data_IF_613680371726
#
_entry.id   IF_613680371726
#
_cell.length_a   1.000
_cell.length_b   1.000
_cell.length_c   1.000
_cell.angle_alpha   90.00
_cell.angle_beta   90.00
_cell.angle_gamma   90.00
#
_symmetry.space_group_name_H-M   'P 1'
#
loop_
_entity.id
_entity.type
_entity.pdbx_description
1 polymer ?
#
# COMPACT_ATOMS: atom_id res chain seq x y z
N UNK A 1 16.57 24.27 47.39
CA UNK A 1 15.64 24.74 47.06
C UNK A 1 15.79 24.01 45.43
N UNK A 2 16.83 24.90 44.84
CA UNK A 2 17.02 24.22 43.47
C UNK A 2 16.86 22.79 42.93
N UNK A 3 18.01 22.28 43.99
CA UNK A 3 18.13 20.80 43.51
C UNK A 3 16.33 19.86 43.65
N UNK A 4 15.80 20.53 45.30
CA UNK A 4 14.16 19.95 45.36
C UNK A 4 13.46 20.05 43.81
N UNK A 5 13.79 21.25 43.35
CA UNK A 5 12.70 21.93 42.20
C UNK A 5 13.42 20.70 40.63
N UNK A 6 14.77 21.04 40.70
CA UNK A 6 15.34 19.65 39.82
C UNK A 6 15.07 18.68 39.84
N UNK A 7 14.93 18.12 40.84
CA UNK A 7 14.25 16.18 41.38
C UNK A 7 12.93 16.35 40.70
N UNK A 8 11.92 17.54 41.00
CA UNK A 8 10.57 17.35 40.68
C UNK A 8 10.30 17.47 39.33
N UNK A 9 11.17 18.25 38.52
CA UNK A 9 11.23 18.40 37.02
C UNK A 9 11.58 16.80 36.51
N UNK A 10 12.63 16.23 37.15
CA UNK A 10 12.88 14.89 36.35
C UNK A 10 11.96 13.57 36.76
N UNK A 11 11.21 13.99 38.11
CA UNK A 11 10.07 12.98 37.97
C UNK A 11 8.77 13.73 37.41
N UNK A 12 8.54 14.44 36.70
CA UNK A 12 7.83 14.73 35.91
C UNK A 12 7.85 14.12 34.60
N UNK A 13 9.44 14.69 34.02
CA UNK A 13 9.75 14.54 32.44
C UNK A 13 9.78 12.76 32.51
N UNK A 14 10.35 11.87 33.78
CA UNK A 14 9.81 10.60 33.43
C UNK A 14 8.62 9.92 33.93
N UNK A 15 7.30 10.90 34.56
CA UNK A 15 6.23 10.08 34.41
C UNK A 15 5.61 10.21 33.31
N UNK A 16 6.20 11.43 32.48
CA UNK A 16 5.66 11.86 31.10
C UNK A 16 6.13 10.58 29.82
N UNK A 17 7.73 10.39 30.39
CA UNK A 17 8.46 9.08 29.12
C UNK A 17 7.40 7.76 29.45
N UNK A 18 7.06 7.62 30.82
CA UNK A 18 6.03 6.19 31.49
C UNK A 18 5.25 6.17 30.59
N UNK A 19 4.04 7.35 30.84
CA UNK A 19 2.83 7.20 29.84
C UNK A 19 2.68 7.30 28.43
N UNK A 20 3.62 8.29 27.82
CA UNK A 20 3.48 8.60 26.83
C UNK A 20 4.19 7.89 25.50
N UNK A 21 5.84 6.93 25.96
CA UNK A 21 6.52 6.28 25.21
C UNK A 21 6.47 4.94 25.71
N UNK A 22 6.64 4.55 27.18
CA UNK A 22 7.02 3.32 27.16
C UNK A 22 5.13 2.37 27.73
N UNK A 23 4.58 2.92 28.11
CA UNK A 23 2.86 2.65 28.21
C UNK A 23 1.94 3.41 26.68
N UNK A 24 3.07 3.65 25.75
CA UNK A 24 2.08 4.04 24.74
C UNK A 24 1.43 2.68 23.88
N UNK A 25 0.11 2.66 24.10
CA UNK A 25 -0.80 1.37 23.04
C UNK A 25 -0.70 0.98 21.70
N UNK A 26 0.19 2.17 21.52
CA UNK A 26 0.22 2.24 19.86
C UNK A 26 1.46 2.81 19.46
N UNK A 27 2.70 2.08 19.84
CA UNK A 27 3.92 2.82 18.90
C UNK A 27 3.80 3.44 17.78
N UNK A 28 4.30 4.15 17.47
CA UNK A 28 4.47 5.03 15.91
C UNK A 28 4.70 4.23 14.94
N UNK A 29 5.84 3.34 15.09
CA UNK A 29 6.41 2.47 14.70
C UNK A 29 5.27 1.28 14.61
N UNK A 30 5.43 0.67 14.69
CA UNK A 30 3.95 -0.53 14.85
C UNK A 30 3.24 -0.03 13.50
N UNK A 31 2.44 1.45 13.98
CA UNK A 31 1.31 1.67 13.20
C UNK A 31 2.05 2.62 11.75
N UNK A 32 2.79 2.86 11.67
CA UNK A 32 3.80 2.66 10.69
C UNK A 32 4.01 2.00 9.78
N UNK A 33 4.69 0.70 9.92
CA UNK A 33 4.92 -0.43 9.66
C UNK A 33 3.40 -1.21 9.48
N UNK A 34 2.83 -1.27 10.11
CA UNK A 34 1.22 -1.87 8.91
C UNK A 34 1.14 -1.05 8.05
N UNK A 35 1.04 0.14 8.34
CA UNK A 35 0.65 0.97 6.93
C UNK A 35 1.62 0.66 5.73
N UNK A 36 2.47 0.81 6.07
CA UNK A 36 3.79 0.56 4.99
C UNK A 36 3.14 -1.14 4.41
N UNK A 37 2.72 -2.23 5.12
CA UNK A 37 2.46 -3.48 4.89
C UNK A 37 1.76 -3.38 3.90
N UNK A 38 0.39 -2.80 4.05
CA UNK A 38 -0.69 -2.77 3.60
C UNK A 38 -0.74 -1.58 2.48
N UNK A 39 0.02 -0.65 2.54
CA UNK A 39 0.41 -0.27 0.73
C UNK A 39 1.11 -1.04 -0.02
N UNK A 40 2.16 -1.57 0.34
CA UNK A 40 2.69 -2.31 -0.64
C UNK A 40 2.16 -3.36 -1.07
N UNK A 41 0.93 -4.18 0.24
CA UNK A 41 0.30 -5.07 -0.77
C UNK A 41 -0.60 -4.74 -1.59
N UNK A 42 -1.20 -3.68 -1.75
CA UNK A 42 -2.07 -3.28 -2.25
C UNK A 42 -1.60 -2.66 -3.37
N UNK A 43 -0.20 -2.14 -3.56
CA UNK A 43 0.43 -1.88 -5.04
C UNK A 43 0.97 -3.39 -5.62
N UNK A 44 1.12 -4.38 -5.58
CA UNK A 44 1.16 -5.02 -5.49
C UNK A 44 0.08 -5.82 -6.21
N UNK A 45 -1.01 -6.26 -5.53
CA UNK A 45 -2.41 -6.17 -5.95
C UNK A 45 -2.76 -5.39 -7.50
N UNK A 46 -2.64 -4.66 -7.67
CA UNK A 46 -2.78 -3.36 -8.45
C UNK A 46 -2.09 -4.23 -9.86
N UNK A 47 -0.60 -4.00 -9.18
CA UNK A 47 0.38 -4.71 -10.08
C UNK A 47 -0.09 -5.64 -11.24
N UNK A 48 -0.22 -6.65 -10.15
CA UNK A 48 -1.03 -7.97 -10.37
C UNK A 48 -2.02 -7.40 -11.53
N UNK A 49 -3.11 -7.18 -11.42
CA UNK A 49 -4.53 -6.49 -12.07
C UNK A 49 -4.09 -6.31 -13.42
N UNK A 50 -3.25 -5.36 -13.65
CA UNK A 50 -2.39 -4.48 -14.87
C UNK A 50 -2.10 -5.15 -15.59
N UNK A 51 -1.58 -6.21 -15.49
CA UNK A 51 -0.49 -7.20 -15.49
C UNK A 51 -1.55 -8.08 -16.49
N UNK A 52 -2.55 -8.94 -15.82
CA UNK A 52 -3.83 -9.45 -16.58
C UNK A 52 -4.64 -8.73 -17.21
N UNK A 53 -4.97 -7.63 -17.19
CA UNK A 53 -5.49 -6.81 -18.35
C UNK A 53 -4.64 -6.07 -19.58
N UNK A 54 -3.50 -6.14 -19.37
CA UNK A 54 -2.71 -6.25 -20.43
C UNK A 54 -2.70 -7.65 -20.88
N UNK A 55 -2.43 -8.77 -20.60
CA UNK A 55 -2.52 -9.92 -21.02
C UNK A 55 -3.78 -10.00 -22.16
N UNK A 56 -5.01 -9.40 -21.38
CA UNK A 56 -6.78 -10.27 -21.51
C UNK A 56 -6.59 -8.84 -22.59
N UNK A 57 -6.31 -7.88 -23.41
CA UNK A 57 -5.91 -6.70 -24.00
C UNK A 57 -5.19 -7.48 -24.97
N UNK A 58 -3.89 -7.93 -25.09
CA UNK A 58 -3.13 -8.47 -26.19
C UNK A 58 -3.73 -9.90 -26.81
N UNK A 59 -4.47 -10.85 -26.25
CA UNK A 59 -5.07 -11.79 -26.50
C UNK A 59 -6.41 -11.58 -27.48
N UNK A 60 -7.50 -10.51 -26.86
CA UNK A 60 -8.58 -9.81 -27.75
C UNK A 60 -8.39 -9.23 -28.99
N UNK A 61 -7.12 -8.50 -29.17
CA UNK A 61 -6.49 -8.18 -30.21
C UNK A 61 -5.74 -8.72 -31.19
N UNK A 62 -5.04 -10.01 -31.27
CA UNK A 62 -4.34 -10.90 -31.68
C UNK A 62 -5.72 -11.86 -32.10
N UNK A 63 -6.72 -11.76 -31.35
CA UNK A 63 -7.88 -12.72 -31.91
C UNK A 63 -8.83 -11.62 -32.75
N UNK A 64 -8.83 -10.69 -32.83
CA UNK A 64 -9.59 -9.51 -33.53
C UNK A 64 -8.88 -9.62 -35.11
N UNK A 65 -7.50 -9.10 -34.65
CA UNK A 65 -6.38 -9.29 -36.17
C UNK A 65 -6.38 -10.94 -36.76
N UNK A 66 -6.64 -11.81 -35.89
CA UNK A 66 -7.06 -13.14 -36.62
C UNK A 66 -8.42 -13.36 -37.48
N UNK A 67 -9.49 -12.57 -37.08
CA UNK A 67 -10.68 -12.10 -37.56
C UNK A 67 -10.98 -11.50 -38.16
N UNK A 68 -10.29 -10.38 -38.21
CA UNK A 68 -10.48 -9.28 -39.35
C UNK A 68 -9.51 -9.59 -40.69
N UNK A 69 -8.79 -10.70 -40.62
CA UNK A 69 -8.30 -10.96 -42.08
C UNK A 69 -9.25 -12.33 -42.81
N UNK A 70 -10.75 -12.88 -41.88
CA UNK A 70 -11.24 -13.28 -42.59
C UNK A 70 -13.17 -13.03 -43.11
N UNK A 71 -12.68 -11.53 -43.35
CA UNK A 71 -13.72 -11.03 -43.93
C UNK A 71 -13.46 -10.18 -44.80
N UNK A 72 -13.70 -11.18 -45.93
CA UNK A 72 -13.19 -10.55 -47.39
C UNK A 72 -13.57 -12.01 -48.17
N UNK A 73 -14.80 -12.39 -48.21
CA UNK A 73 -15.21 -12.54 -50.02
C UNK A 73 -16.86 -13.22 -50.27
N UNK A 74 -17.38 -13.01 -50.56
CA UNK A 74 -18.34 -13.44 -51.43
C UNK A 74 -20.05 -13.12 -50.73
N UNK A 75 -20.06 -11.28 -51.24
CA UNK A 75 -21.70 -11.48 -52.22
C UNK A 75 -21.78 -10.96 -53.41
N UNK A 76 -21.63 -11.13 -54.53
CA UNK A 76 -21.88 -11.19 -56.04
C UNK A 76 -22.46 -11.91 -56.87
N UNK A 77 -23.83 -12.59 -56.54
CA UNK A 77 -24.62 -12.91 -57.56
C UNK A 77 -26.12 -12.55 -56.92
#
# INVERSE_FOLDING_TARGET
LMSLFRSFSDLLLKLMSMAFVDMNPFPLRQIQNRRTFHLEKVRLELTELEAIRQTFLRERDTTLDGRTLISDDEEDS
#
